data_IF_424340373294
#
_entry.id   IF_424340373294
#
_cell.length_a   1.000
_cell.length_b   1.000
_cell.length_c   1.000
_cell.angle_alpha   90.00
_cell.angle_beta   90.00
_cell.angle_gamma   90.00
#
_symmetry.space_group_name_H-M   'P 1'
#
loop_
_entity.id
_entity.type
_entity.pdbx_description
1 polymer ?
#
# COMPACT_ATOMS: atom_id res chain seq x y z
N UNK A 1 3.52 -77.25 -19.78
CA UNK A 1 5.07 -75.96 -19.35
C UNK A 1 4.60 -75.26 -19.91
N UNK A 2 3.58 -74.92 -20.38
CA UNK A 2 3.20 -73.34 -20.48
C UNK A 2 3.07 -72.12 -19.96
N UNK A 3 1.81 -72.30 -19.10
CA UNK A 3 0.94 -70.62 -18.12
C UNK A 3 1.84 -70.55 -17.23
N UNK A 4 2.50 -71.25 -16.24
CA UNK A 4 3.39 -70.57 -15.58
C UNK A 4 4.58 -69.93 -15.80
N UNK A 5 5.32 -70.40 -16.68
CA UNK A 5 6.61 -69.51 -17.28
C UNK A 5 6.24 -68.23 -17.99
N UNK A 6 4.94 -68.60 -18.91
CA UNK A 6 4.42 -67.41 -19.57
C UNK A 6 4.04 -66.12 -18.30
N UNK A 7 3.40 -66.86 -17.24
CA UNK A 7 2.94 -65.80 -15.95
C UNK A 7 4.14 -65.21 -15.22
N UNK A 8 5.04 -65.85 -15.24
CA UNK A 8 6.83 -65.40 -14.73
C UNK A 8 7.40 -64.47 -15.76
N UNK A 9 7.46 -64.60 -17.14
CA UNK A 9 7.58 -63.88 -18.01
C UNK A 9 7.21 -62.65 -17.85
N UNK A 10 5.58 -62.41 -18.01
CA UNK A 10 4.80 -61.26 -17.86
C UNK A 10 4.71 -60.53 -16.48
N UNK A 11 5.34 -61.34 -15.64
CA UNK A 11 5.75 -60.68 -14.45
C UNK A 11 6.63 -59.86 -14.10
N UNK A 12 7.74 -60.16 -15.23
CA UNK A 12 9.07 -59.88 -14.87
C UNK A 12 9.45 -58.85 -15.94
N UNK A 13 8.69 -58.85 -17.19
CA UNK A 13 8.18 -57.68 -18.03
C UNK A 13 7.65 -56.64 -17.47
N UNK A 14 6.43 -56.69 -16.49
CA UNK A 14 5.92 -55.54 -15.37
C UNK A 14 6.85 -54.99 -14.82
N UNK A 15 7.23 -56.20 -13.52
CA UNK A 15 8.52 -55.57 -12.74
C UNK A 15 9.54 -54.50 -13.45
N UNK A 16 9.72 -54.65 -14.96
CA UNK A 16 11.13 -54.09 -15.33
C UNK A 16 10.76 -52.67 -15.51
N UNK A 17 8.96 -52.92 -16.37
CA UNK A 17 8.57 -51.59 -16.50
C UNK A 17 8.43 -50.62 -15.77
N UNK A 18 8.12 -51.01 -14.33
CA UNK A 18 7.68 -50.31 -13.28
C UNK A 18 9.36 -49.63 -12.86
N UNK A 19 10.13 -50.62 -12.84
CA UNK A 19 11.59 -50.26 -12.21
C UNK A 19 12.39 -49.11 -12.80
N UNK A 20 11.96 -49.51 -14.45
CA UNK A 20 12.59 -48.45 -15.50
C UNK A 20 11.62 -47.06 -15.12
N UNK A 21 9.87 -47.43 -14.99
CA UNK A 21 9.41 -45.81 -14.99
C UNK A 21 9.88 -45.62 -13.95
N UNK A 22 10.40 -45.77 -12.62
CA UNK A 22 10.68 -45.31 -11.25
C UNK A 22 12.12 -44.81 -11.43
N UNK A 23 13.01 -45.41 -12.22
CA UNK A 23 14.26 -44.94 -12.20
C UNK A 23 14.30 -43.48 -13.12
N UNK A 24 13.29 -43.31 -14.13
CA UNK A 24 13.15 -42.07 -15.02
C UNK A 24 12.39 -41.14 -14.33
N UNK A 25 11.87 -41.13 -13.03
CA UNK A 25 11.10 -39.92 -11.95
C UNK A 25 11.50 -38.62 -12.33
N UNK A 26 13.24 -38.49 -12.24
CA UNK A 26 13.63 -37.52 -12.54
C UNK A 26 13.50 -36.44 -13.99
N UNK A 27 13.12 -37.65 -14.76
CA UNK A 27 12.81 -37.00 -16.74
C UNK A 27 11.06 -36.65 -16.77
N UNK A 28 10.45 -37.08 -15.70
CA UNK A 28 9.13 -36.37 -15.45
C UNK A 28 8.77 -34.66 -15.23
N UNK A 29 8.58 -33.98 -15.86
CA UNK A 29 8.15 -32.89 -16.06
C UNK A 29 7.01 -32.19 -15.06
N UNK A 30 7.84 -31.15 -14.28
CA UNK A 30 6.95 -30.62 -13.11
C UNK A 30 7.34 -29.54 -12.20
N UNK A 31 7.08 -28.42 -11.99
CA UNK A 31 7.85 -27.91 -11.24
C UNK A 31 7.35 -27.67 -9.69
N UNK A 32 6.32 -28.16 -9.36
CA UNK A 32 5.47 -27.84 -8.42
C UNK A 32 5.49 -29.62 -7.81
N UNK A 33 5.23 -30.02 -6.73
CA UNK A 33 4.71 -31.08 -6.24
C UNK A 33 3.71 -31.94 -6.96
N UNK A 34 2.76 -31.33 -6.85
CA UNK A 34 1.08 -31.63 -6.98
C UNK A 34 1.66 -31.76 -8.76
N UNK A 35 2.08 -30.80 -9.53
CA UNK A 35 2.01 -30.74 -10.99
C UNK A 35 2.83 -32.65 -11.00
N UNK A 36 4.17 -32.46 -10.81
CA UNK A 36 5.28 -33.90 -10.63
C UNK A 36 4.03 -35.38 -10.52
N UNK A 37 3.26 -35.35 -9.09
CA UNK A 37 2.34 -36.16 -9.09
C UNK A 37 1.36 -36.67 -9.87
N UNK A 38 1.09 -35.78 -10.69
CA UNK A 38 -0.07 -35.18 -11.35
C UNK A 38 0.76 -35.98 -12.46
N UNK A 39 1.26 -35.95 -13.18
CA UNK A 39 1.94 -36.33 -14.27
C UNK A 39 3.06 -37.28 -14.17
N UNK A 40 3.65 -37.75 -13.30
CA UNK A 40 4.14 -39.39 -13.28
C UNK A 40 3.05 -40.50 -12.79
N UNK A 41 1.72 -39.55 -12.52
CA UNK A 41 0.30 -40.56 -12.55
C UNK A 41 -0.30 -41.09 -13.74
N UNK A 42 -0.40 -39.82 -14.66
CA UNK A 42 -0.89 -40.19 -16.12
C UNK A 42 0.39 -40.78 -17.15
N UNK A 43 1.56 -40.37 -16.94
CA UNK A 43 2.57 -41.58 -17.78
C UNK A 43 1.91 -42.82 -17.48
N UNK A 44 2.04 -43.05 -15.87
CA UNK A 44 2.27 -44.85 -15.64
C UNK A 44 1.04 -44.93 -16.11
N UNK A 45 -0.18 -44.24 -15.34
CA UNK A 45 -1.79 -45.04 -16.35
C UNK A 45 -1.40 -45.13 -17.81
N UNK A 46 -0.97 -44.16 -18.31
CA UNK A 46 -1.03 -44.32 -19.66
C UNK A 46 -0.20 -45.87 -20.24
N UNK A 47 1.05 -45.93 -19.61
CA UNK A 47 1.52 -47.25 -19.76
C UNK A 47 0.86 -48.44 -19.47
N UNK A 48 0.31 -48.51 -18.68
CA UNK A 48 -0.99 -49.63 -18.47
C UNK A 48 -2.14 -49.90 -19.05
N UNK A 49 -2.44 -48.63 -19.74
CA UNK A 49 -4.16 -48.28 -20.69
C UNK A 49 -3.67 -49.02 -22.20
N UNK A 50 -1.91 -48.99 -22.68
CA UNK A 50 -1.23 -48.95 -23.81
C UNK A 50 -1.11 -50.43 -24.34
N UNK A 51 -1.02 -51.52 -23.06
CA UNK A 51 -0.46 -52.66 -23.39
C UNK A 51 -0.93 -53.41 -21.73
N UNK A 52 -2.33 -53.47 -21.21
CA UNK A 52 -2.84 -53.74 -20.06
C UNK A 52 -2.37 -55.33 -20.24
N UNK A 53 -1.94 -55.70 -18.87
CA UNK A 53 -1.87 -57.17 -18.56
C UNK A 53 -3.18 -57.70 -18.50
N UNK A 54 -2.77 -59.13 -18.38
CA UNK A 54 -4.33 -59.67 -18.50
C UNK A 54 -4.82 -59.50 -16.42
N UNK A 55 -6.13 -59.34 -16.83
CA UNK A 55 -7.20 -59.24 -15.05
C UNK A 55 -6.86 -59.79 -14.03
N UNK A 56 -6.06 -61.55 -14.70
CA UNK A 56 -6.38 -62.40 -13.58
C UNK A 56 -4.98 -62.64 -13.00
N UNK A 57 -3.63 -62.13 -13.87
CA UNK A 57 -2.24 -62.20 -13.60
C UNK A 57 -2.01 -61.65 -12.82
N UNK A 58 -0.89 -61.74 -12.11
CA UNK A 58 0.01 -61.28 -11.22
C UNK A 58 0.96 -60.26 -11.56
N UNK A 59 0.86 -59.75 -12.51
CA UNK A 59 1.51 -58.82 -13.85
C UNK A 59 0.21 -57.67 -13.69
N UNK A 60 -1.19 -57.98 -13.16
CA UNK A 60 -1.72 -56.69 -13.00
C UNK A 60 -1.88 -56.22 -11.73
N UNK A 61 -1.31 -56.79 -10.86
CA UNK A 61 -1.22 -56.29 -9.33
C UNK A 61 -0.03 -55.54 -9.00
N UNK A 62 0.99 -55.47 -9.91
CA UNK A 62 2.39 -55.00 -10.56
C UNK A 62 1.88 -53.66 -10.81
N UNK A 63 0.95 -53.52 -12.07
CA UNK A 63 0.31 -52.53 -12.65
C UNK A 63 -0.38 -51.34 -11.33
N UNK A 64 -1.34 -52.39 -10.95
CA UNK A 64 -2.08 -51.73 -10.43
C UNK A 64 -1.76 -50.85 -8.63
N UNK A 65 -0.93 -51.80 -7.98
CA UNK A 65 -0.25 -51.24 -7.13
C UNK A 65 0.93 -50.48 -7.34
N UNK A 66 1.64 -50.29 -8.14
CA UNK A 66 2.51 -49.31 -9.20
C UNK A 66 1.70 -47.99 -9.20
N UNK A 67 0.37 -47.60 -9.64
CA UNK A 67 -0.67 -46.90 -9.77
C UNK A 67 -1.44 -46.36 -8.37
N UNK A 68 -1.35 -47.05 -7.17
CA UNK A 68 -1.33 -46.91 -6.02
C UNK A 68 -1.06 -46.57 -5.19
N UNK A 69 0.76 -46.83 -5.58
CA UNK A 69 1.93 -46.01 -4.73
C UNK A 69 1.89 -44.56 -4.96
N UNK A 70 1.51 -44.43 -6.58
CA UNK A 70 1.62 -42.91 -7.10
C UNK A 70 0.49 -42.24 -6.58
N UNK A 71 -0.87 -42.25 -6.01
CA UNK A 71 -2.10 -42.12 -5.69
C UNK A 71 -2.10 -41.99 -4.09
N UNK A 72 -0.83 -42.66 -3.62
CA UNK A 72 -0.63 -42.17 -1.98
C UNK A 72 0.22 -41.09 -2.33
N UNK A 73 0.87 -40.90 -2.61
CA UNK A 73 2.10 -40.06 -2.82
C UNK A 73 1.19 -38.59 -3.18
N UNK A 74 0.28 -38.47 -4.24
CA UNK A 74 -0.50 -37.46 -4.70
C UNK A 74 -1.05 -37.22 -3.55
N UNK A 75 -1.77 -38.03 -2.69
CA UNK A 75 -2.69 -37.46 -1.61
C UNK A 75 -2.03 -36.94 -0.57
N UNK A 76 -0.78 -37.66 -0.46
CA UNK A 76 -0.13 -37.04 0.99
C UNK A 76 0.56 -35.64 0.21
N UNK A 77 0.66 -35.29 -0.65
CA UNK A 77 1.07 -33.49 -1.30
C UNK A 77 0.05 -33.30 -0.88
N UNK A 78 -1.27 -33.40 -1.33
CA UNK A 78 -3.04 -32.79 -1.67
C UNK A 78 -2.79 -32.53 -0.09
N UNK A 79 -3.21 -33.16 0.98
CA UNK A 79 -3.07 -33.18 2.14
C UNK A 79 -2.08 -32.54 3.10
N UNK A 80 -0.87 -32.20 2.41
CA UNK A 80 0.36 -31.79 3.10
C UNK A 80 0.00 -29.93 2.96
N UNK A 81 -0.11 -29.88 1.56
CA UNK A 81 -1.02 -28.69 1.20
C UNK A 81 -1.77 -28.18 2.03
N UNK A 82 -2.90 -28.85 2.35
CA UNK A 82 -4.01 -28.23 3.37
C UNK A 82 -3.93 -28.36 4.58
N UNK A 83 -2.70 -29.18 5.01
CA UNK A 83 -2.55 -29.13 6.73
C UNK A 83 -1.17 -28.73 6.86
N UNK A 84 -0.55 -28.31 6.57
CA UNK A 84 0.45 -27.56 6.76
C UNK A 84 0.71 -25.91 6.17
N UNK A 85 0.27 -25.04 7.22
CA UNK A 85 0.18 -23.78 6.93
C UNK A 85 1.27 -23.14 6.12
N UNK A 86 3.06 -23.27 6.44
CA UNK A 86 4.12 -22.83 5.95
C UNK A 86 4.45 -23.27 5.01
N UNK A 87 4.64 -22.48 3.99
CA UNK A 87 5.15 -22.99 2.66
C UNK A 87 6.46 -23.68 2.68
N UNK A 88 7.06 -23.42 3.49
CA UNK A 88 8.78 -23.85 3.61
C UNK A 88 8.77 -25.51 4.28
N UNK A 89 7.90 -25.29 5.27
CA UNK A 89 7.56 -26.99 5.88
C UNK A 89 6.93 -27.94 4.67
N UNK A 90 6.28 -27.61 3.70
CA UNK A 90 5.93 -28.27 2.79
C UNK A 90 6.80 -29.28 1.84
N UNK A 91 5.91 -30.32 1.18
CA UNK A 91 6.75 -31.15 0.13
C UNK A 91 7.20 -30.15 -0.98
N UNK A 92 8.31 -30.19 -0.97
CA UNK A 92 9.13 -29.83 -2.37
C UNK A 92 9.01 -31.11 -3.64
N UNK A 93 9.21 -30.49 -4.98
CA UNK A 93 9.31 -31.47 -6.18
C UNK A 93 10.14 -32.55 -5.86
N UNK A 94 11.45 -32.49 -5.29
CA UNK A 94 12.29 -32.76 -4.80
C UNK A 94 11.72 -34.62 -3.88
N UNK A 95 11.28 -33.69 -2.62
CA UNK A 95 10.77 -34.30 -1.83
C UNK A 95 9.56 -35.57 -2.24
N UNK A 96 9.27 -34.93 -3.32
CA UNK A 96 7.58 -36.02 -3.39
C UNK A 96 8.39 -36.94 -4.55
N UNK A 97 8.97 -36.71 -4.96
CA UNK A 97 10.12 -37.27 -6.47
C UNK A 97 10.90 -38.54 -5.15
N UNK A 98 11.12 -38.52 -4.40
CA UNK A 98 11.93 -39.15 -3.37
C UNK A 98 10.78 -40.23 -2.66
N UNK A 99 9.85 -39.68 -2.28
CA UNK A 99 8.46 -40.57 -1.71
C UNK A 99 7.98 -41.34 -3.12
N UNK A 100 7.31 -41.29 -3.86
CA UNK A 100 7.56 -41.96 -5.01
C UNK A 100 8.47 -42.90 -5.33
N UNK A 101 9.77 -43.11 -5.64
CA UNK A 101 10.55 -43.26 -5.65
C UNK A 101 10.63 -44.61 -4.62
N UNK A 102 10.55 -44.29 -3.18
CA UNK A 102 10.79 -45.14 -2.39
C UNK A 102 9.49 -45.84 -2.67
N UNK A 103 8.28 -45.54 -2.47
CA UNK A 103 6.51 -46.58 -2.89
C UNK A 103 7.09 -47.18 -4.17
N UNK A 104 7.13 -46.78 -5.27
CA UNK A 104 7.51 -47.90 -6.39
C UNK A 104 8.47 -49.01 -6.14
N UNK A 105 9.84 -48.24 -5.60
CA UNK A 105 10.68 -49.44 -4.89
C UNK A 105 10.24 -50.60 -4.25
N UNK A 106 9.19 -50.28 -3.43
CA UNK A 106 8.37 -51.61 -2.51
C UNK A 106 7.90 -52.19 -3.34
N UNK A 107 7.03 -51.86 -4.75
CA UNK A 107 6.89 -52.68 -5.29
C UNK A 107 7.50 -53.49 -5.94
N UNK A 108 8.21 -52.54 -6.73
CA UNK A 108 9.48 -53.57 -7.46
C UNK A 108 10.41 -54.67 -6.74
N UNK A 109 10.56 -54.10 -5.40
CA UNK A 109 11.28 -54.98 -4.48
C UNK A 109 10.11 -56.18 -3.93
N UNK A 110 9.07 -56.54 -4.41
CA UNK A 110 8.29 -57.23 -4.09
C UNK A 110 7.92 -58.34 -5.06
N UNK A 111 7.61 -57.58 -6.09
CA UNK A 111 7.62 -58.20 -7.63
C UNK A 111 9.08 -59.19 -8.36
N UNK A 112 9.84 -58.71 -7.54
CA UNK A 112 11.80 -59.09 -7.59
C UNK A 112 11.55 -60.50 -6.96
N UNK A 113 11.15 -60.12 -5.33
CA UNK A 113 11.19 -61.27 -4.13
C UNK A 113 10.37 -62.54 -5.22
N UNK A 114 9.50 -62.22 -5.89
CA UNK A 114 8.13 -62.99 -6.48
C UNK A 114 8.82 -63.83 -7.71
N UNK A 115 9.74 -63.27 -8.26
CA UNK A 115 10.57 -63.73 -9.61
C UNK A 115 11.88 -64.24 -8.71
N UNK A 116 12.27 -64.07 -7.63
CA UNK A 116 13.42 -65.23 -6.94
C UNK A 116 13.21 -66.47 -6.25
N UNK A 117 11.58 -66.32 -5.69
CA UNK A 117 11.38 -67.48 -5.32
C UNK A 117 10.60 -68.63 -6.00
N UNK A 118 10.39 -67.78 -7.37
CA UNK A 118 9.79 -68.74 -8.12
C UNK A 118 7.80 -68.88 -7.54
N UNK A 119 7.41 -67.91 -6.62
CA UNK A 119 6.21 -67.79 -5.93
C UNK A 119 5.34 -66.95 -6.59
N UNK A 120 4.53 -67.07 -8.03
CA UNK A 120 3.93 -65.61 -8.03
C UNK A 120 2.47 -65.87 -6.95
N UNK A 121 1.81 -64.59 -7.10
CA UNK A 121 0.30 -64.52 -6.13
C UNK A 121 -0.69 -65.74 -7.57
N UNK A 122 -1.60 -66.06 -6.77
CA UNK A 122 -2.43 -67.23 -6.82
C UNK A 122 -3.56 -66.25 -7.34
N UNK A 123 -4.72 -66.56 -8.31
CA UNK A 123 -5.91 -65.70 -8.31
C UNK A 123 -6.33 -65.62 -7.40
N UNK A 124 -6.88 -66.01 -6.40
CA UNK A 124 -7.22 -65.50 -5.20
C UNK A 124 -6.75 -64.21 -4.42
N UNK A 125 -5.23 -64.39 -4.88
CA UNK A 125 -4.53 -63.15 -4.23
C UNK A 125 -4.51 -62.24 -4.89
N UNK A 126 -4.40 -62.59 -6.22
CA UNK A 126 -4.68 -61.46 -7.39
C UNK A 126 -5.67 -60.38 -6.94
N UNK A 127 -6.78 -61.28 -7.03
CA UNK A 127 -8.58 -60.86 -6.70
C UNK A 127 -8.36 -59.98 -5.86
N UNK A 128 -7.72 -60.42 -4.51
CA UNK A 128 -7.94 -59.82 -3.22
C UNK A 128 -7.10 -58.33 -3.25
N UNK A 129 -5.89 -58.61 -3.55
CA UNK A 129 -4.95 -57.12 -3.48
C UNK A 129 -5.67 -56.21 -4.55
N UNK A 130 -6.09 -56.45 -6.08
CA UNK A 130 -6.77 -55.31 -6.94
C UNK A 130 -7.78 -54.90 -6.08
N UNK A 131 -8.76 -55.73 -5.45
CA UNK A 131 -9.79 -55.33 -4.65
C UNK A 131 -9.64 -54.41 -3.72
N UNK A 132 -7.99 -54.95 -2.53
CA UNK A 132 -7.52 -53.90 -1.75
C UNK A 132 -6.88 -52.43 -2.63
N UNK A 133 -6.76 -52.56 -3.79
CA UNK A 133 -6.04 -51.01 -4.52
C UNK A 133 -7.63 -50.56 -4.75
N UNK A 134 -9.04 -51.17 -4.97
CA UNK A 134 -10.05 -50.45 -5.05
C UNK A 134 -10.25 -49.72 -4.32
N UNK A 135 -10.01 -50.40 -3.00
CA UNK A 135 -10.68 -50.20 -1.55
C UNK A 135 -9.72 -48.41 -1.30
N UNK A 136 -8.29 -48.70 -1.34
CA UNK A 136 -7.78 -47.50 -1.44
C UNK A 136 -7.77 -46.52 -1.94
N UNK A 137 -8.32 -46.72 -3.24
CA UNK A 137 -8.91 -45.51 -4.16
C UNK A 137 -9.69 -44.55 -3.72
N UNK A 138 -10.88 -45.37 -3.44
CA UNK A 138 -11.96 -45.02 -3.22
C UNK A 138 -11.63 -44.48 -1.87
N UNK A 139 -10.95 -44.79 -0.71
CA UNK A 139 -10.56 -43.99 0.60
C UNK A 139 -9.66 -43.18 0.14
N UNK A 140 -8.67 -42.85 -0.69
CA UNK A 140 -7.72 -41.55 -1.21
C UNK A 140 -9.79 -40.30 -1.39
N UNK A 141 -9.84 -40.69 -2.33
CA UNK A 141 -11.25 -40.03 -2.79
C UNK A 141 -11.90 -39.50 -1.83
N UNK A 142 -12.27 -40.71 -1.17
CA UNK A 142 -13.05 -39.61 0.42
C UNK A 142 -12.49 -38.66 1.22
N UNK A 143 -10.97 -39.05 1.24
CA UNK A 143 -10.34 -38.15 1.94
C UNK A 143 -9.75 -36.76 1.61
N UNK A 144 -9.73 -36.76 0.10
CA UNK A 144 -10.09 -35.75 -0.59
C UNK A 144 -10.92 -34.85 -0.58
N UNK A 145 -12.26 -35.26 -0.86
CA UNK A 145 -13.72 -35.02 -0.88
C UNK A 145 -13.41 -34.39 0.56
N UNK A 146 -13.69 -34.70 1.48
CA UNK A 146 -13.67 -34.71 3.45
C UNK A 146 -13.01 -33.45 3.32
N UNK A 147 -11.74 -33.11 2.71
CA UNK A 147 -11.03 -32.26 2.98
C UNK A 147 -11.42 -30.91 2.34
N UNK A 148 -11.84 -31.17 0.94
CA UNK A 148 -12.42 -30.23 0.27
C UNK A 148 -13.52 -29.25 0.86
N UNK A 149 -14.49 -30.43 1.59
CA UNK A 149 -16.06 -29.52 2.19
C UNK A 149 -15.56 -29.04 3.40
N UNK A 150 -14.00 -29.28 3.80
CA UNK A 150 -13.62 -28.37 5.18
C UNK A 150 -12.83 -27.23 4.80
N UNK A 151 -12.53 -27.27 3.79
CA UNK A 151 -11.88 -25.74 2.76
C UNK A 151 -13.17 -25.25 2.09
N UNK A 152 -14.30 -25.68 1.89
CA UNK A 152 -15.99 -25.19 1.41
C UNK A 152 -16.46 -24.05 2.61
N UNK A 153 -16.49 -24.94 3.82
CA UNK A 153 -16.99 -24.68 4.82
C UNK A 153 -16.34 -23.22 4.89
N UNK A 154 -14.94 -23.49 5.41
CA UNK A 154 -14.13 -22.33 6.13
C UNK A 154 -14.46 -20.93 5.48
N UNK A 155 -14.35 -21.33 3.99
CA UNK A 155 -14.57 -20.08 2.55
C UNK A 155 -16.14 -19.72 2.47
N UNK A 156 -17.08 -20.24 3.54
CA UNK A 156 -18.35 -20.37 3.60
C UNK A 156 -18.32 -19.39 4.88
N UNK A 157 -17.99 -19.65 5.74
CA UNK A 157 -17.73 -19.08 7.14
C UNK A 157 -17.24 -17.61 6.99
N UNK A 158 -15.89 -17.19 6.45
CA UNK A 158 -14.92 -16.55 6.23
C UNK A 158 -16.13 -15.17 4.75
N UNK A 159 -16.89 -16.07 4.18
CA UNK A 159 -17.94 -15.18 3.45
C UNK A 159 -18.81 -14.65 4.53
N UNK A 160 -18.97 -15.39 5.78
CA UNK A 160 -20.36 -14.77 6.54
C UNK A 160 -19.75 -13.55 7.02
N UNK A 161 -18.71 -13.81 7.65
CA UNK A 161 -18.03 -12.55 8.59
C UNK A 161 -16.84 -11.49 7.89
N UNK A 162 -17.38 -10.55 6.70
CA UNK A 162 -16.77 -9.96 5.91
C UNK A 162 -15.78 -8.80 6.31
N UNK A 163 -16.26 -8.72 7.58
CA UNK A 163 -16.23 -7.04 7.71
C UNK A 163 -15.34 -7.22 9.67
N UNK A 164 -14.68 -6.20 9.90
CA UNK A 164 -13.71 -5.99 11.28
C UNK A 164 -12.75 -5.86 11.18
N UNK A 165 -12.45 -5.24 12.20
CA UNK A 165 -11.07 -4.78 12.54
C UNK A 165 -10.07 -5.68 12.57
N UNK A 166 -8.45 -5.78 12.16
CA UNK A 166 -7.67 -6.99 11.43
C UNK A 166 -6.66 -5.70 12.75
N UNK A 167 -5.59 -6.59 13.48
CA UNK A 167 -4.84 -6.20 13.84
C UNK A 167 -3.75 -6.61 13.58
N UNK A 168 -2.74 -6.21 12.94
CA UNK A 168 -1.56 -6.69 12.46
C UNK A 168 -0.19 -6.43 13.63
N UNK A 169 0.39 -7.26 14.69
CA UNK A 169 1.37 -7.65 15.55
C UNK A 169 2.32 -8.27 15.51
N UNK A 170 3.44 -8.29 16.30
CA UNK A 170 4.70 -8.83 16.42
C UNK A 170 4.60 -9.86 17.68
N UNK A 171 4.40 -11.02 18.12
CA UNK A 171 5.09 -11.63 19.27
C UNK A 171 5.85 -12.83 19.49
N UNK A 172 7.29 -12.42 19.37
CA UNK A 172 8.52 -13.49 18.99
C UNK A 172 7.95 -14.76 20.36
N UNK A 173 7.16 -14.82 21.25
CA UNK A 173 7.13 -16.15 21.86
C UNK A 173 5.76 -16.80 21.28
N UNK A 174 5.17 -16.29 20.23
CA UNK A 174 3.89 -17.45 19.33
C UNK A 174 4.58 -17.27 17.99
N UNK A 175 5.24 -16.60 17.34
CA UNK A 175 5.44 -17.04 16.21
C UNK A 175 6.91 -16.22 16.15
N UNK A 176 7.62 -16.05 15.13
CA UNK A 176 8.91 -15.63 14.16
C UNK A 176 7.73 -14.48 13.24
N UNK A 177 7.15 -15.00 12.34
CA UNK A 177 6.55 -14.26 11.67
C UNK A 177 4.89 -13.10 12.34
N UNK A 178 5.10 -12.36 11.17
CA UNK A 178 3.97 -11.38 11.51
C UNK A 178 2.13 -11.87 11.76
N UNK A 179 1.67 -11.62 12.86
CA UNK A 179 0.44 -12.30 13.65
C UNK A 179 -0.98 -11.19 12.80
N UNK A 180 -1.86 -11.85 12.20
CA UNK A 180 -3.09 -11.09 11.71
C UNK A 180 -3.98 -11.36 12.75
N UNK A 181 -4.65 -10.73 13.49
CA UNK A 181 -5.89 -11.17 14.36
C UNK A 181 -7.27 -10.73 13.83
N UNK A 182 -8.03 -10.74 13.65
CA UNK A 182 -9.26 -10.49 13.81
C UNK A 182 -9.51 -10.01 15.11
N UNK A 183 -10.27 -8.73 15.72
CA UNK A 183 -10.32 -8.39 16.68
C UNK A 183 -11.50 -8.20 17.69
N UNK A 184 -12.33 -7.66 16.15
CA UNK A 184 -13.80 -8.05 16.01
C UNK A 184 -14.74 -8.03 14.59
N UNK A 185 -16.06 -8.10 14.98
CA UNK A 185 -17.17 -8.60 13.54
C UNK A 185 -17.21 -7.32 13.64
N UNK A 186 -17.82 -6.81 12.18
CA UNK A 186 -18.87 -5.40 11.83
C UNK A 186 -20.16 -6.18 10.93
N UNK A 187 -20.77 -5.56 11.45
CA UNK A 187 -22.22 -5.23 10.24
C UNK A 187 -21.22 -4.26 8.75
N UNK A 188 -22.42 -4.61 8.18
CA UNK A 188 -22.18 -3.85 6.67
C UNK A 188 -22.58 -2.65 6.84
N UNK A 189 -23.33 -2.34 7.35
CA UNK A 189 -23.58 -0.84 7.96
C UNK A 189 -22.05 -0.28 8.79
N UNK A 190 -21.80 -0.91 9.78
CA UNK A 190 -21.15 -0.42 10.39
C UNK A 190 -19.73 0.21 9.64
N UNK A 191 -19.05 -1.37 9.40
CA UNK A 191 -17.50 -0.86 8.33
C UNK A 191 -18.23 -0.02 7.42
N UNK A 192 -19.15 0.09 6.69
CA UNK A 192 -19.53 1.63 5.15
C UNK A 192 -19.41 2.77 6.79
N UNK A 193 -19.90 2.84 7.74
CA UNK A 193 -19.55 4.05 8.36
C UNK A 193 -18.27 4.23 8.49
N UNK A 194 -17.60 3.23 9.56
CA UNK A 194 -16.12 3.63 9.38
C UNK A 194 -15.32 3.79 8.29
N UNK A 195 -15.18 3.19 7.23
CA UNK A 195 -14.67 3.32 5.72
C UNK A 195 -15.05 4.63 5.32
N UNK A 196 -16.18 5.04 5.53
CA UNK A 196 -16.24 6.66 4.79
C UNK A 196 -15.89 7.63 5.45
N UNK A 197 -15.46 7.36 7.03
CA UNK A 197 -15.70 8.47 7.64
C UNK A 197 -13.59 9.11 7.87
N UNK A 198 -13.45 7.34 7.73
CA UNK A 198 -11.76 7.48 7.99
C UNK A 198 -11.27 7.76 6.15
N UNK A 199 -12.09 7.49 5.33
CA UNK A 199 -11.56 8.09 3.76
C UNK A 199 -12.11 9.59 3.91
N UNK A 200 -13.08 10.01 4.51
CA UNK A 200 -13.39 11.83 4.18
C UNK A 200 -12.10 11.94 5.45
N UNK A 201 -11.43 11.69 6.43
CA UNK A 201 -10.77 12.51 7.22
C UNK A 201 -9.54 12.16 6.64
N UNK A 202 -8.96 10.96 5.50
CA UNK A 202 -7.34 10.79 5.65
C UNK A 202 -7.52 11.61 4.41
N UNK A 203 -8.40 11.98 3.41
CA UNK A 203 -8.71 13.08 2.30
C UNK A 203 -8.56 14.12 2.81
N UNK A 204 -9.09 14.77 4.04
CA UNK A 204 -8.61 15.87 5.06
C UNK A 204 -7.15 16.30 5.10
N UNK A 205 -6.79 15.54 5.89
CA UNK A 205 -5.11 15.56 6.03
C UNK A 205 -4.10 15.24 4.74
N UNK A 206 -4.47 14.39 3.76
CA UNK A 206 -3.71 14.42 2.58
C UNK A 206 -3.81 16.16 1.02
N UNK A 207 -5.03 16.58 1.72
CA UNK A 207 -5.21 17.98 0.93
C UNK A 207 -4.80 19.32 2.01
N UNK A 208 -4.09 19.14 2.76
CA UNK A 208 -3.67 20.24 3.26
C UNK A 208 -2.26 20.81 2.09
N UNK A 209 -2.93 21.81 1.77
CA UNK A 209 -1.71 22.75 0.26
C UNK A 209 -1.56 23.79 1.83
N UNK A 210 -1.18 23.87 2.85
CA UNK A 210 -1.00 24.76 3.47
C UNK A 210 0.31 24.62 3.86
N UNK A 211 0.64 23.13 3.89
CA UNK A 211 1.94 22.38 4.10
C UNK A 211 2.64 22.68 2.88
N UNK A 212 2.21 22.67 2.07
CA UNK A 212 3.21 22.91 0.68
C UNK A 212 3.62 24.42 1.00
N UNK A 213 2.98 25.40 1.47
CA UNK A 213 2.86 26.66 1.38
C UNK A 213 4.61 26.41 2.30
N UNK A 214 3.94 25.67 3.27
CA UNK A 214 5.32 25.98 4.23
C UNK A 214 6.67 25.06 3.76
N UNK A 215 6.56 24.21 3.32
CA UNK A 215 7.67 23.35 2.42
C UNK A 215 8.43 24.40 1.56
N UNK A 216 7.64 25.34 0.53
CA UNK A 216 8.22 26.10 -0.20
C UNK A 216 9.06 27.04 0.59
N UNK A 217 8.06 28.06 1.72
CA UNK A 217 9.03 28.63 2.84
C UNK A 217 10.17 28.30 2.80
N UNK A 218 10.27 26.82 3.67
CA UNK A 218 11.46 26.30 4.17
C UNK A 218 12.71 26.48 3.09
N UNK A 219 12.10 25.27 1.41
CA UNK A 219 12.86 25.69 0.99
C UNK A 219 13.31 26.99 0.58
N UNK A 220 12.80 28.19 0.54
CA UNK A 220 13.44 29.71 0.44
C UNK A 220 13.90 29.97 1.48
N UNK A 221 14.15 29.85 2.94
CA UNK A 221 15.01 29.82 3.65
C UNK A 221 16.07 29.47 3.51
N UNK A 222 15.93 27.89 3.61
CA UNK A 222 17.29 27.45 3.04
C UNK A 222 18.15 27.58 1.83
N UNK A 223 17.34 28.41 1.03
CA UNK A 223 18.72 28.79 -0.13
C UNK A 223 19.13 30.31 0.12
N UNK A 224 18.17 31.18 1.59
CA UNK A 224 18.64 32.09 2.28
C UNK A 224 20.10 31.87 2.96
N UNK A 225 20.01 31.12 3.84
CA UNK A 225 20.91 30.93 4.64
C UNK A 225 21.97 29.89 4.03
N UNK A 226 21.65 29.46 2.75
CA UNK A 226 22.90 28.75 2.22
C UNK A 226 23.97 30.35 1.54
N UNK A 227 23.00 31.26 1.30
CA UNK A 227 23.61 32.44 0.48
C UNK A 227 24.65 33.11 1.75
N UNK A 228 23.93 32.97 2.93
CA UNK A 228 24.40 34.21 4.02
C UNK A 228 25.82 33.13 4.54
N UNK A 229 25.21 31.54 4.70
CA UNK A 229 26.34 30.76 4.98
C UNK A 229 28.41 31.26 4.21
N UNK A 230 27.63 31.10 2.62
CA UNK A 230 28.85 31.68 1.30
C UNK A 230 29.65 32.65 1.95
N UNK A 231 28.39 33.66 2.33
CA UNK A 231 28.72 35.18 2.55
C UNK A 231 30.05 35.42 3.92
N UNK A 232 29.61 34.35 4.51
CA UNK A 232 30.73 34.48 5.95
C UNK A 232 31.65 34.01 5.95
N UNK A 233 31.96 32.84 5.08
CA UNK A 233 32.54 31.93 5.19
C UNK A 233 34.05 32.43 5.07
N UNK A 234 35.40 31.92 5.64
CA UNK A 234 36.79 33.42 5.74
C UNK A 234 37.74 33.05 5.15
N UNK A 235 37.70 31.64 4.26
CA UNK A 235 38.38 31.16 3.41
C UNK A 235 37.71 31.44 1.95
N UNK A 236 36.77 31.14 1.29
CA UNK A 236 36.25 31.18 0.01
C UNK A 236 35.83 33.07 0.66
N UNK A 237 36.77 34.06 0.01
CA UNK A 237 36.88 34.96 -0.62
C UNK A 237 35.50 35.14 -1.68
N UNK A 238 34.59 34.68 -2.01
CA UNK A 238 33.34 35.22 -3.08
C UNK A 238 33.35 36.82 -3.10
N UNK A 239 34.25 36.58 -4.20
CA UNK A 239 34.68 37.94 -4.64
C UNK A 239 33.13 38.27 -5.09
N UNK A 240 32.64 39.19 -4.22
CA UNK A 240 31.27 39.99 -5.08
C UNK A 240 31.75 40.94 -6.40
N UNK A 241 32.49 40.67 -6.72
CA UNK A 241 33.04 41.00 -8.02
C UNK A 241 32.85 40.14 -9.06
N UNK A 242 32.34 38.85 -9.15
CA UNK A 242 32.55 37.56 -9.63
C UNK A 242 30.94 37.30 -10.15
N UNK A 243 30.70 38.23 -11.18
CA UNK A 243 29.44 38.41 -11.41
C UNK A 243 28.63 36.80 -11.85
N UNK A 244 29.04 36.19 -12.23
CA UNK A 244 28.59 34.98 -12.31
C UNK A 244 28.36 33.97 -11.59
N UNK A 245 28.83 33.76 -10.28
CA UNK A 245 28.54 33.73 -9.06
C UNK A 245 27.41 34.29 -8.42
N UNK A 246 27.06 35.83 -8.58
CA UNK A 246 26.11 36.61 -8.11
C UNK A 246 24.81 36.19 -8.98
N UNK A 247 25.07 36.21 -10.18
CA UNK A 247 23.61 35.83 -11.33
C UNK A 247 23.55 34.14 -10.52
N UNK A 248 24.10 33.40 -10.59
CA UNK A 248 23.98 31.93 -9.89
C UNK A 248 22.86 32.09 -8.89
N UNK A 249 23.39 32.99 -7.75
CA UNK A 249 22.71 33.35 -7.04
C UNK A 249 21.26 34.10 -6.82
N UNK A 250 20.97 34.90 -7.67
CA UNK A 250 19.80 35.56 -7.81
C UNK A 250 19.18 34.60 -8.56
N UNK A 251 19.20 33.78 -9.34
CA UNK A 251 18.78 32.48 -10.04
C UNK A 251 18.12 32.04 -8.90
N UNK A 252 18.64 30.90 -8.45
CA UNK A 252 18.50 30.64 -7.15
C UNK A 252 17.16 31.00 -6.16
N UNK A 253 18.04 32.30 -5.87
CA UNK A 253 16.31 33.27 -5.01
C UNK A 253 15.34 33.40 -6.04
N UNK A 254 15.51 33.59 -6.88
CA UNK A 254 14.42 33.45 -7.91
C UNK A 254 13.75 32.76 -7.99
N UNK A 255 14.06 31.66 -7.99
CA UNK A 255 13.61 29.84 -8.80
C UNK A 255 12.66 29.48 -7.06
N UNK A 256 13.15 29.84 -5.99
CA UNK A 256 12.55 29.91 -4.93
C UNK A 256 11.24 30.57 -4.63
N UNK A 257 11.62 32.17 -4.77
CA UNK A 257 10.70 33.08 -5.05
C UNK A 257 9.17 32.55 -5.65
N UNK A 258 9.73 32.21 -6.87
CA UNK A 258 8.53 31.59 -7.55
C UNK A 258 7.95 30.72 -7.17
N UNK A 259 8.56 29.81 -6.48
CA UNK A 259 7.82 28.67 -6.13
C UNK A 259 6.86 28.66 -5.00
N UNK A 260 7.88 29.53 -3.53
CA UNK A 260 6.96 30.11 -2.79
C UNK A 260 5.41 30.91 -3.37
N UNK A 261 5.68 31.76 -4.45
CA UNK A 261 4.56 32.62 -4.46
C UNK A 261 3.83 32.32 -5.37
N UNK A 262 4.18 30.69 -6.04
CA UNK A 262 3.17 29.62 -6.57
C UNK A 262 2.49 29.10 -6.03
N UNK A 263 2.87 28.58 -4.62
CA UNK A 263 2.24 27.93 -3.59
C UNK A 263 1.28 28.38 -3.41
N UNK A 264 0.93 30.02 -2.84
CA UNK A 264 0.20 30.72 -2.22
C UNK A 264 -1.00 30.49 -3.78
N UNK A 265 -0.94 30.97 -5.04
CA UNK A 265 -1.50 30.86 -5.52
C UNK A 265 -2.55 29.08 -6.01
N UNK A 266 -1.02 28.35 -5.90
CA UNK A 266 -2.15 26.47 -5.85
C UNK A 266 -2.87 26.58 -4.78
N UNK A 267 -2.69 27.36 -3.35
CA UNK A 267 -3.77 26.90 -2.54
C UNK A 267 -4.83 27.59 -2.55
N UNK A 268 -5.44 28.66 -3.62
CA UNK A 268 -6.26 29.41 -3.85
C UNK A 268 -6.98 28.50 -5.18
N UNK A 269 -6.20 28.07 -6.09
CA UNK A 269 -6.85 27.26 -7.04
C UNK A 269 -7.39 26.38 -7.02
N UNK A 270 -6.51 25.06 -6.78
CA UNK A 270 -6.24 23.85 -6.23
C UNK A 270 -7.70 23.62 -5.48
N UNK A 271 -7.58 24.39 -4.13
CA UNK A 271 -9.27 24.35 -3.28
C UNK A 271 -10.43 24.93 -3.55
N UNK A 272 -10.47 25.80 -4.93
CA UNK A 272 -11.54 26.18 -5.48
C UNK A 272 -12.09 25.09 -6.57
N UNK A 273 -10.96 24.17 -7.09
CA UNK A 273 -11.10 23.43 -8.10
C UNK A 273 -11.84 22.03 -7.39
N UNK A 274 -11.01 21.87 -5.89
CA UNK A 274 -11.28 20.58 -5.83
C UNK A 274 -12.85 20.14 -4.99
N UNK A 275 -13.10 21.67 -4.26
CA UNK A 275 -14.59 22.16 -3.70
C UNK A 275 -15.46 21.55 -4.97
N UNK A 276 -15.12 22.04 -6.18
CA UNK A 276 -16.07 21.52 -7.08
C UNK A 276 -15.98 20.18 -7.73
N UNK A 277 -14.55 19.71 -8.22
CA UNK A 277 -14.49 17.93 -8.82
C UNK A 277 -14.38 16.93 -7.41
N UNK A 278 -13.95 17.57 -6.48
CA UNK A 278 -13.78 15.42 -5.67
C UNK A 278 -15.04 16.45 -4.71
N UNK A 279 -15.33 17.20 -4.28
CA UNK A 279 -15.79 17.15 -3.08
C UNK A 279 -17.49 17.41 -3.67
N UNK A 280 -17.52 18.00 -4.74
CA UNK A 280 -19.13 17.72 -5.52
C UNK A 280 -20.48 18.83 -4.53
N UNK A 281 -19.32 20.22 -4.11
CA UNK A 281 -20.26 21.37 -3.12
C UNK A 281 -20.75 22.26 -4.04
N UNK A 282 -22.11 22.32 -3.64
CA UNK A 282 -22.66 22.99 -4.42
C UNK A 282 -22.21 24.71 -4.80
N UNK A 283 -22.92 25.39 -5.54
CA UNK A 283 -22.41 26.49 -5.84
C UNK A 283 -22.48 27.55 -4.95
N UNK A 284 -23.09 27.78 -3.90
CA UNK A 284 -23.13 28.32 -2.70
C UNK A 284 -22.17 28.32 -2.17
N UNK A 285 -21.37 27.05 -1.45
CA UNK A 285 -20.91 26.35 -0.61
C UNK A 285 -19.13 26.99 -1.62
N UNK A 286 -19.36 26.54 -2.50
CA UNK A 286 -17.65 27.36 -3.67
C UNK A 286 -17.53 28.38 -3.76
N UNK A 287 -19.06 29.50 -4.08
CA UNK A 287 -18.62 30.70 -3.97
C UNK A 287 -18.27 31.46 -2.26
N UNK A 288 -18.64 30.76 -0.87
CA UNK A 288 -18.17 30.64 0.25
C UNK A 288 -16.45 31.00 0.53
N UNK A 289 -16.00 29.81 -0.62
CA UNK A 289 -14.57 29.53 -0.92
C UNK A 289 -13.77 30.43 -1.35
N UNK A 290 -14.36 30.78 -2.53
CA UNK A 290 -14.30 31.96 -3.30
C UNK A 290 -14.33 33.53 -2.36
N UNK A 291 -15.03 33.26 -1.76
CA UNK A 291 -15.05 34.62 -0.80
C UNK A 291 -14.34 34.74 0.15
N UNK A 292 -13.85 33.79 0.96
CA UNK A 292 -12.84 33.78 1.78
C UNK A 292 -11.06 33.98 1.48
N UNK A 293 -11.16 33.54 -0.14
CA UNK A 293 -9.79 34.13 -0.69
C UNK A 293 -9.80 35.40 -1.31
N UNK A 294 -11.02 35.89 -1.46
CA UNK A 294 -11.59 37.53 -1.87
C UNK A 294 -11.38 38.26 -0.51
N UNK A 295 -11.64 37.92 0.80
CA UNK A 295 -11.45 38.36 1.76
C UNK A 295 -10.26 38.74 2.33
N UNK A 296 -9.26 37.64 2.49
CA UNK A 296 -8.02 37.45 2.35
C UNK A 296 -7.41 38.57 1.47
N UNK A 297 -7.69 38.65 0.01
CA UNK A 297 -7.24 39.44 -0.88
C UNK A 297 -7.68 41.32 -0.68
N UNK A 298 -8.51 41.27 0.22
CA UNK A 298 -9.11 42.27 0.60
C UNK A 298 -8.45 42.75 2.09
N UNK A 299 -7.90 42.32 2.96
CA UNK A 299 -7.36 42.36 3.74
C UNK A 299 -6.05 42.80 3.86
N UNK A 300 -5.43 41.61 3.01
CA UNK A 300 -4.06 41.43 2.91
C UNK A 300 -3.30 42.63 1.92
N UNK A 301 -2.06 43.65 2.16
CA UNK A 301 -1.78 44.08 0.96
C UNK A 301 -0.64 42.92 0.52
N UNK A 302 -0.09 42.62 1.35
CA UNK A 302 1.53 41.53 1.14
C UNK A 302 1.02 40.73 0.68
N UNK A 303 -0.47 39.38 0.49
CA UNK A 303 -0.98 38.55 0.02
C UNK A 303 -0.50 38.68 -1.77
N UNK A 304 -2.05 40.28 -2.07
CA UNK A 304 -2.33 40.33 -3.09
C UNK A 304 -1.20 40.87 -4.31
N UNK A 305 -0.04 41.66 -3.48
CA UNK A 305 1.27 42.12 -3.87
C UNK A 305 2.10 41.12 -4.66
N UNK A 306 2.52 39.81 -3.15
CA UNK A 306 3.28 38.80 -3.43
C UNK A 306 2.67 37.62 -4.84
N UNK A 307 1.07 37.26 -5.01
CA UNK A 307 0.59 36.80 -6.13
C UNK A 307 0.82 37.48 -7.49
N UNK A 308 0.88 38.87 -7.26
CA UNK A 308 1.14 39.24 -8.47
C UNK A 308 2.74 39.48 -9.43
N UNK A 309 3.46 39.71 -7.78
CA UNK A 309 4.58 39.06 -8.18
C UNK A 309 5.22 37.61 -8.66
N UNK A 310 4.56 36.77 -8.75
CA UNK A 310 4.85 35.36 -9.18
C UNK A 310 4.53 35.88 -10.27
N UNK A 311 3.56 36.37 -10.80
CA UNK A 311 3.11 36.48 -12.32
C UNK A 311 4.49 37.16 -13.07
N UNK A 312 4.43 38.30 -12.25
CA UNK A 312 5.67 39.62 -12.99
C UNK A 312 7.04 38.50 -13.22
N UNK A 313 7.24 37.51 -12.18
CA UNK A 313 8.52 36.69 -12.26
C UNK A 313 8.54 35.66 -13.12
N UNK A 314 7.15 35.08 -13.42
CA UNK A 314 7.04 33.58 -14.49
C UNK A 314 7.16 34.55 -15.64
N UNK A 315 5.98 35.46 -15.79
CA UNK A 315 5.36 35.86 -17.47
C UNK A 315 6.28 37.10 -18.12
N UNK A 316 6.51 38.36 -16.75
CA UNK A 316 7.55 39.39 -16.68
C UNK A 316 8.84 39.27 -16.95
N UNK A 317 9.61 40.56 -16.89
CA UNK A 317 10.99 40.62 -16.66
C UNK A 317 12.01 40.03 -15.41
N UNK A 318 12.39 39.63 -15.71
CA UNK A 318 13.67 39.30 -14.81
C UNK A 318 14.24 39.50 -13.38
N UNK A 319 13.72 40.98 -13.50
CA UNK A 319 14.03 42.82 -12.62
C UNK A 319 12.88 42.83 -12.20
N UNK A 320 11.60 42.24 -12.12
CA UNK A 320 10.77 42.26 -11.41
C UNK A 320 11.01 42.39 -9.58
N UNK A 321 12.21 42.04 -9.37
CA UNK A 321 12.43 41.96 -8.10
C UNK A 321 13.88 42.70 -7.72
N UNK A 322 14.27 43.46 -7.01
CA UNK A 322 15.51 43.96 -6.40
C UNK A 322 16.12 42.91 -5.57
N UNK A 323 17.69 43.08 -5.07
CA UNK A 323 18.01 42.23 -4.07
C UNK A 323 19.20 43.17 -3.93
N UNK A 324 19.76 43.07 -2.76
CA UNK A 324 20.83 43.81 -1.93
C UNK A 324 21.64 42.58 -1.09
N UNK A 325 22.24 42.95 -1.13
CA UNK A 325 23.48 42.05 0.13
C UNK A 325 24.66 43.66 0.37
N UNK A 326 24.11 43.46 2.18
CA UNK A 326 24.75 43.81 3.05
C UNK A 326 25.81 42.84 3.62
N UNK A 327 27.70 42.87 3.40
CA UNK A 327 28.11 42.71 4.03
C UNK A 327 29.17 43.57 4.72
N UNK A 328 29.33 43.74 6.39
CA UNK A 328 30.15 44.94 6.76
C UNK A 328 31.25 44.06 8.08
N UNK A 329 32.16 44.31 7.93
CA UNK A 329 32.97 44.17 8.50
C UNK A 329 32.65 43.82 10.00
N UNK A 330 32.51 42.81 11.10
CA UNK A 330 31.99 42.50 11.78
C UNK A 330 30.74 42.60 12.71
N UNK A 331 29.43 42.48 11.46
CA UNK A 331 28.22 42.31 11.43
C UNK A 331 27.75 40.86 10.64
N UNK A 332 26.56 40.56 10.99
CA UNK A 332 25.87 39.75 10.14
C UNK A 332 25.64 40.36 8.75
N UNK A 333 25.82 39.30 7.75
CA UNK A 333 25.81 39.70 6.39
C UNK A 333 23.99 39.47 6.42
N UNK A 334 23.58 41.02 5.72
CA UNK A 334 21.78 40.47 5.55
C UNK A 334 21.49 40.89 4.05
N UNK A 335 20.94 40.00 3.60
CA UNK A 335 20.06 40.18 2.50
C UNK A 335 19.16 40.54 2.53
N UNK A 336 18.47 41.80 1.73
CA UNK A 336 17.52 42.35 1.67
C UNK A 336 16.84 41.99 -0.11
N UNK A 337 15.65 41.29 -0.12
CA UNK A 337 14.76 41.29 -1.17
C UNK A 337 13.58 42.25 -1.62
N UNK A 338 13.75 42.83 -2.55
CA UNK A 338 11.81 43.88 -2.65
C UNK A 338 11.20 43.95 -3.93
N UNK A 339 10.93 43.94 -3.95
CA UNK A 339 9.67 44.11 -5.23
C UNK A 339 9.24 45.09 -6.42
N UNK A 340 10.39 45.21 -6.98
CA UNK A 340 10.64 46.29 -7.88
C UNK A 340 9.10 47.39 -8.09
N UNK A 341 9.00 48.67 -7.12
CA UNK A 341 7.66 49.18 -7.06
C UNK A 341 7.20 50.19 -8.67
N UNK A 342 8.45 50.63 -9.39
CA UNK A 342 8.45 50.91 -10.68
C UNK A 342 8.17 50.14 -11.77
N UNK A 343 8.62 48.84 -11.71
CA UNK A 343 7.90 47.85 -12.74
C UNK A 343 6.48 47.62 -12.43
N UNK A 344 6.38 47.07 -11.27
CA UNK A 344 4.89 46.56 -10.84
C UNK A 344 3.73 47.70 -11.22
N UNK A 345 4.07 49.05 -11.44
CA UNK A 345 3.18 50.45 -11.55
C UNK A 345 2.95 50.38 -13.15
N UNK A 346 4.16 50.63 -13.59
CA UNK A 346 4.09 51.17 -15.04
C UNK A 346 4.34 50.14 -15.91
N UNK A 347 4.66 48.86 -15.51
CA UNK A 347 4.95 47.52 -16.67
C UNK A 347 3.90 46.84 -16.79
N UNK A 348 4.21 46.06 -15.27
CA UNK A 348 2.82 44.51 -15.21
C UNK A 348 1.63 44.92 -15.05
N UNK A 349 1.40 46.60 -14.59
CA UNK A 349 -0.63 46.67 -14.25
C UNK A 349 -0.97 47.29 -15.31
N UNK A 350 -0.25 47.74 -16.03
CA UNK A 350 -0.74 48.39 -17.55
C UNK A 350 -1.54 47.14 -18.31
N UNK A 351 -0.33 46.08 -18.36
CA UNK A 351 -0.64 44.92 -19.43
C UNK A 351 -2.02 43.89 -18.31
N UNK A 352 -1.74 43.58 -17.55
CA UNK A 352 -2.48 42.59 -16.73
C UNK A 352 -4.08 43.39 -16.43
N UNK A 353 -4.73 43.85 -17.01
CA UNK A 353 -6.65 44.25 -16.77
C UNK A 353 -6.99 43.40 -16.17
N UNK A 354 -7.14 42.15 -15.93
CA UNK A 354 -7.62 40.88 -15.74
C UNK A 354 -7.54 40.79 -13.70
N UNK A 355 -6.66 41.38 -12.66
CA UNK A 355 -6.95 41.49 -11.52
C UNK A 355 -7.53 42.65 -10.80
N UNK A 356 -8.81 42.65 -10.71
CA UNK A 356 -9.30 43.97 -10.61
C UNK A 356 -9.50 44.29 -8.75
N UNK A 357 -8.90 43.27 -8.38
CA UNK A 357 -8.45 42.87 -6.91
C UNK A 357 -7.07 43.89 -6.61
N UNK A 358 -5.97 43.98 -7.32
CA UNK A 358 -4.72 44.66 -7.13
C UNK A 358 -5.46 46.20 -7.12
N UNK A 359 -4.79 47.13 -6.55
CA UNK A 359 -5.20 48.43 -6.15
C UNK A 359 -3.70 49.16 -6.34
N UNK A 360 -3.69 49.60 -6.82
CA UNK A 360 -2.63 50.42 -7.75
C UNK A 360 -2.40 51.64 -6.46
N UNK A 361 -2.85 52.46 -5.91
CA UNK A 361 -2.81 53.46 -5.11
C UNK A 361 -2.28 53.08 -3.50
N UNK A 362 -2.33 51.46 -3.35
CA UNK A 362 -1.85 51.21 -1.98
C UNK A 362 0.09 51.16 -2.12
N UNK A 363 0.25 50.80 -3.27
CA UNK A 363 1.62 51.00 -3.92
C UNK A 363 2.24 51.66 -4.02
N UNK A 364 1.60 52.67 -5.05
CA UNK A 364 2.03 54.08 -5.28
C UNK A 364 2.33 55.43 -3.66
N UNK A 365 1.28 54.67 -2.68
CA UNK A 365 2.00 55.54 -1.43
C UNK A 365 2.95 55.26 -0.73
N UNK A 366 3.59 53.89 -1.04
CA UNK A 366 4.45 53.59 -0.47
C UNK A 366 5.71 54.27 -0.65
N UNK A 367 6.77 54.83 0.44
CA UNK A 367 7.94 55.94 0.06
C UNK A 367 8.79 54.66 -0.40
N UNK A 368 9.07 53.59 -0.48
CA UNK A 368 10.10 52.50 -0.92
C UNK A 368 9.48 50.96 -1.24
N UNK A 369 10.34 50.67 -2.59
CA UNK A 369 10.22 49.31 -2.58
C UNK A 369 10.07 48.48 -1.41
N UNK A 370 9.06 47.59 -1.41
CA UNK A 370 8.31 46.84 -0.72
C UNK A 370 9.39 45.51 -0.24
N UNK A 371 9.86 45.08 1.10
CA UNK A 371 10.48 44.13 1.39
C UNK A 371 9.92 42.84 1.43
N UNK A 372 10.01 41.79 0.27
CA UNK A 372 9.00 40.80 0.35
C UNK A 372 9.68 39.54 1.17
N UNK A 373 10.36 39.73 1.91
CA UNK A 373 10.59 39.09 3.17
C UNK A 373 9.72 39.04 4.29
N UNK A 374 9.89 40.45 4.32
CA UNK A 374 8.45 41.07 5.28
C UNK A 374 7.16 40.93 4.80
N UNK A 375 7.20 41.18 3.82
CA UNK A 375 5.61 40.34 3.43
C UNK A 375 5.22 39.10 3.59
N UNK A 376 6.41 38.01 3.09
CA UNK A 376 5.92 36.90 3.04
C UNK A 376 5.63 36.59 4.85
N UNK A 377 6.52 37.37 5.76
CA UNK A 377 6.40 36.82 7.30
C UNK A 377 5.11 37.28 7.83
N UNK A 378 4.31 38.29 7.31
CA UNK A 378 3.33 38.88 7.18
C UNK A 378 1.93 37.97 6.80
N UNK A 379 2.38 37.62 5.71
CA UNK A 379 1.26 36.73 5.19
C UNK A 379 0.90 34.96 6.12
N UNK A 380 2.38 34.36 6.91
CA UNK A 380 2.40 33.12 7.09
C UNK A 380 1.24 33.36 8.02
N UNK A 381 0.99 33.94 8.95
CA UNK A 381 0.18 33.93 10.13
C UNK A 381 -1.64 34.11 9.61
N UNK A 382 -1.74 34.42 8.21
CA UNK A 382 -2.66 34.51 7.87
C UNK A 382 -3.52 33.14 7.31
N UNK A 383 -2.39 32.37 6.89
CA UNK A 383 -2.53 31.08 6.34
C UNK A 383 -3.80 30.05 7.44
N UNK A 384 -3.10 29.94 8.75
CA UNK A 384 -3.65 29.02 9.74
C UNK A 384 -5.39 29.74 9.34
N UNK A 385 -5.52 30.70 10.32
CA UNK A 385 -7.05 30.94 10.43
C UNK A 385 -7.91 30.95 8.85
N UNK A 386 -7.35 31.03 8.22
CA UNK A 386 -8.06 31.00 6.57
C UNK A 386 -8.07 29.34 6.29
N UNK A 387 -7.16 28.70 6.76
CA UNK A 387 -7.55 26.88 6.44
C UNK A 387 -7.80 26.97 7.65
N UNK A 388 -8.43 26.95 8.39
CA UNK A 388 -9.45 26.60 9.79
C UNK A 388 -10.48 27.15 8.90
N UNK A 389 -11.03 28.39 8.67
CA UNK A 389 -12.59 28.51 7.65
C UNK A 389 -12.96 27.71 6.46
N UNK A 390 -11.64 27.36 5.85
CA UNK A 390 -11.70 26.92 4.68
C UNK A 390 -12.23 25.00 5.37
N UNK A 391 -11.67 24.63 5.79
CA UNK A 391 -11.35 23.51 6.41
C UNK A 391 -13.39 23.08 7.12
N UNK A 392 -14.07 24.40 7.56
CA UNK A 392 -15.52 24.16 8.06
C UNK A 392 -16.21 23.79 7.00
N UNK A 393 -16.00 25.02 5.71
CA UNK A 393 -16.32 24.83 4.54
C UNK A 393 -16.67 23.55 3.55
N UNK A 394 -14.93 22.91 3.43
CA UNK A 394 -14.69 21.85 2.78
C UNK A 394 -15.06 20.44 3.12
N UNK A 395 -15.28 20.62 4.87
CA UNK A 395 -15.54 19.44 5.51
C UNK A 395 -16.33 19.89 6.86
N UNK A 396 -17.50 20.16 6.92
CA UNK A 396 -18.68 20.26 7.58
C UNK A 396 -18.39 19.37 8.94
N UNK A 397 -18.35 18.14 8.47
CA UNK A 397 -18.83 16.67 9.52
C UNK A 397 -17.38 16.31 10.25
N UNK A 398 -16.08 17.10 9.99
CA UNK A 398 -14.88 16.75 10.41
C UNK A 398 -14.79 15.84 11.43
N UNK A 399 -15.92 16.69 12.64
CA UNK A 399 -15.69 16.35 14.13
C UNK A 399 -16.25 15.25 14.08
N UNK A 400 -17.80 14.88 13.46
CA UNK A 400 -17.74 13.21 14.01
C UNK A 400 -17.64 12.25 13.16
N UNK A 401 -16.75 12.68 12.08
CA UNK A 401 -15.73 11.54 11.59
C UNK A 401 -14.53 11.49 12.39
N UNK A 402 -13.75 12.17 12.58
CA UNK A 402 -13.34 12.02 13.78
C UNK A 402 -13.52 11.38 14.89
N UNK A 403 -14.71 11.84 15.90
CA UNK A 403 -15.04 11.09 16.57
C UNK A 403 -15.45 9.55 15.84
N UNK A 404 -16.26 8.88 15.20
CA UNK A 404 -16.39 7.99 14.49
C UNK A 404 -15.05 7.25 14.18
N UNK A 405 -14.13 8.31 13.70
CA UNK A 405 -12.70 7.59 13.78
C UNK A 405 -11.60 7.05 14.84
N UNK A 406 -12.27 7.51 16.08
CA UNK A 406 -12.02 7.42 17.42
C UNK A 406 -12.47 6.20 18.23
N UNK A 407 -13.78 6.06 17.93
CA UNK A 407 -14.58 5.30 18.15
C UNK A 407 -14.14 3.33 17.70
N UNK A 408 -13.97 3.83 16.09
CA UNK A 408 -13.35 2.41 15.51
C UNK A 408 -12.16 2.37 16.25
N UNK A 409 -10.61 3.29 16.87
CA UNK A 409 -9.65 2.88 17.25
C UNK A 409 -10.10 2.22 18.42
N UNK A 410 -11.00 2.47 19.60
CA UNK A 410 -11.66 1.86 20.51
C UNK A 410 -11.88 0.76 20.56
N UNK A 411 -12.46 0.06 19.06
CA UNK A 411 -12.05 -1.64 18.64
C UNK A 411 -11.24 -2.31 18.95
N UNK A 412 -10.22 -1.94 18.79
CA UNK A 412 -8.80 -2.43 19.42
C UNK A 412 -8.30 -2.52 20.43
N UNK A 413 -9.08 -1.99 21.63
CA UNK A 413 -8.92 -2.16 22.85
C UNK A 413 -7.20 -2.04 23.51
N UNK A 414 -7.43 -1.03 22.75
CA UNK A 414 -5.87 -0.33 23.58
C UNK A 414 -4.47 -1.35 22.60
N UNK A 415 -4.60 -2.32 22.20
CA UNK A 415 -3.77 -3.45 21.65
C UNK A 415 -2.71 -2.74 20.27
N UNK A 416 -1.55 -2.42 20.78
CA UNK A 416 -0.39 -1.95 20.00
C UNK A 416 -0.36 -3.11 18.92
N UNK A 417 -0.16 -2.40 17.17
CA UNK A 417 0.41 -2.64 16.15
C UNK A 417 -0.33 -1.83 14.76
N UNK A 418 -0.24 -2.48 13.88
CA UNK A 418 -0.79 -1.78 12.75
C UNK A 418 -2.26 -2.15 12.34
N UNK A 419 -3.19 -1.28 12.02
CA UNK A 419 -4.80 -1.20 12.54
C UNK A 419 -4.73 -1.71 11.24
N UNK A 420 -6.03 -2.40 10.37
CA UNK A 420 -6.58 -2.75 9.40
C UNK A 420 -8.20 -2.92 9.50
N UNK A 421 -8.74 -2.47 8.16
CA UNK A 421 -9.96 -2.69 8.27
C UNK A 421 -9.97 -3.93 7.41
N UNK A 422 -11.03 -5.12 7.60
CA UNK A 422 -11.42 -6.35 6.60
C UNK A 422 -12.51 -5.63 6.06
N UNK A 423 -12.68 -5.66 4.19
CA UNK A 423 -13.50 -5.02 3.31
C UNK A 423 -13.76 -6.19 2.54
N UNK A 424 -13.88 -7.57 2.95
CA UNK A 424 -14.28 -8.60 2.27
C UNK A 424 -14.27 -9.66 2.70
N UNK A 425 -13.87 -11.23 2.30
CA UNK A 425 -13.95 -12.45 3.16
C UNK A 425 -12.66 -12.62 3.90
N UNK A 426 -12.67 -13.21 5.01
CA UNK A 426 -11.59 -13.72 5.80
C UNK A 426 -10.66 -14.14 5.63
N UNK A 427 -9.64 -14.43 6.18
CA UNK A 427 -7.86 -15.13 5.73
C UNK A 427 -8.60 -17.12 5.72
N UNK A 428 -8.31 -17.77 5.01
CA UNK A 428 -8.78 -18.89 4.72
C UNK A 428 -7.30 -19.33 4.34
N UNK A 429 -7.40 -20.64 3.96
CA UNK A 429 -6.40 -21.86 3.38
C UNK A 429 -6.18 -21.19 1.86
N UNK A 430 -7.47 -21.00 1.16
CA UNK A 430 -6.99 -20.68 -0.38
C UNK A 430 -7.49 -19.11 -0.33
N UNK A 431 -7.75 -18.70 0.23
CA UNK A 431 -7.79 -16.53 0.46
C UNK A 431 -6.42 -16.23 1.42
N UNK A 432 -5.09 -16.49 1.35
CA UNK A 432 -3.95 -16.04 2.60
C UNK A 432 -3.63 -14.50 2.32
N UNK A 433 -4.66 -13.60 1.40
CA UNK A 433 -4.48 -12.23 1.29
C UNK A 433 -5.54 -11.93 1.06
N UNK A 434 -6.40 -11.49 2.37
CA UNK A 434 -8.04 -11.39 1.89
C UNK A 434 -7.90 -9.42 1.86
N UNK A 435 -8.93 -8.83 1.35
CA UNK A 435 -9.25 -7.60 0.98
C UNK A 435 -9.05 -7.06 2.43
N UNK A 436 -8.20 -5.71 2.33
CA UNK A 436 -8.29 -5.19 3.76
C UNK A 436 -7.53 -3.75 3.51
N UNK A 437 -7.83 -2.85 4.05
CA UNK A 437 -7.38 -1.48 3.97
C UNK A 437 -6.66 -0.84 5.53
N UNK A 438 -5.52 -0.37 5.36
CA UNK A 438 -4.54 0.18 6.14
C UNK A 438 -5.51 1.75 6.81
N UNK A 439 -5.32 1.39 7.98
CA UNK A 439 -5.64 2.78 8.77
C UNK A 439 -3.93 3.51 9.39
N UNK A 440 -3.82 4.43 8.60
CA UNK A 440 -2.51 4.86 8.66
C UNK A 440 -2.48 5.89 9.65
N UNK A 441 -1.28 6.04 10.21
CA UNK A 441 -0.80 6.22 11.74
C UNK A 441 -1.21 7.61 12.01
N UNK A 442 -0.67 8.64 10.76
CA UNK A 442 -0.84 10.13 10.62
C UNK A 442 -2.35 10.10 10.71
N UNK A 443 -3.50 9.56 10.61
CA UNK A 443 -4.36 9.57 10.25
C UNK A 443 -5.54 9.76 11.53
N UNK A 444 -4.79 8.67 11.87
CA UNK A 444 -5.64 8.19 13.40
C UNK A 444 -5.03 9.05 14.56
N UNK A 445 -3.39 9.62 14.27
CA UNK A 445 -2.89 10.87 15.24
C UNK A 445 -3.91 11.91 14.64
N UNK A 446 -4.23 12.06 13.73
CA UNK A 446 -4.93 13.47 13.38
C UNK A 446 -6.45 13.57 14.24
N UNK A 447 -7.11 11.96 13.75
CA UNK A 447 -8.44 12.12 14.52
C UNK A 447 -8.34 11.71 16.14
N UNK A 448 -7.46 11.62 16.83
CA UNK A 448 -6.99 11.33 18.06
C UNK A 448 -7.00 13.00 18.98
N UNK A 449 -6.07 13.54 18.12
CA UNK A 449 -6.13 15.09 18.40
C UNK A 449 -7.01 16.13 17.84
N UNK A 450 -7.70 15.90 17.19
CA UNK A 450 -8.95 17.13 16.28
C UNK A 450 -10.09 17.38 17.53
N UNK A 451 -9.89 18.53 17.69
CA UNK A 451 -10.81 19.32 18.46
C UNK A 451 -11.35 20.28 17.82
N UNK A 452 -13.30 20.07 17.96
CA UNK A 452 -13.76 20.94 17.18
C UNK A 452 -13.58 22.54 17.66
N UNK A 453 -13.65 23.70 17.01
CA UNK A 453 -12.87 24.80 17.11
C UNK A 453 -14.61 25.12 17.81
N UNK A 454 -15.73 24.67 18.41
CA UNK A 454 -16.76 25.24 18.22
C UNK A 454 -16.78 24.58 19.83
N UNK A 455 -15.99 24.67 20.42
CA UNK A 455 -15.60 24.31 22.03
C UNK A 455 -14.46 25.69 22.42
N UNK A 456 -14.57 26.65 22.04
CA UNK A 456 -13.63 27.39 22.79
C UNK A 456 -14.49 28.38 23.91
N UNK A 457 -14.73 28.39 24.99
CA UNK A 457 -15.52 29.35 25.94
C UNK A 457 -15.51 30.77 25.36
N UNK A 458 -16.68 31.39 25.02
CA UNK A 458 -16.79 32.67 24.96
C UNK A 458 -16.16 33.29 26.45
N UNK A 459 -15.32 33.79 26.01
CA UNK A 459 -14.59 34.86 27.05
C UNK A 459 -15.63 35.83 27.57
N UNK A 460 -16.50 35.52 28.67
CA UNK A 460 -16.99 36.14 29.67
C UNK A 460 -16.46 37.61 29.72
N UNK A 461 -17.05 38.59 29.53
CA UNK A 461 -16.59 39.81 29.84
C UNK A 461 -16.99 39.78 31.53
N UNK A 462 -15.79 39.80 31.96
CA UNK A 462 -15.18 40.04 33.19
C UNK A 462 -15.14 41.61 33.54
N UNK A 463 -15.74 42.53 33.29
CA UNK A 463 -15.95 44.20 33.20
C UNK A 463 -16.65 44.17 34.97
N UNK A 464 -14.75 43.51 35.45
CA UNK A 464 -15.45 43.94 37.21
C UNK A 464 -15.00 45.45 38.12
N UNK A 465 -15.98 46.17 38.19
CA UNK A 465 -16.50 47.50 38.62
C UNK A 465 -15.56 47.96 39.28
N UNK A 466 -14.88 48.73 39.36
CA UNK A 466 -14.34 49.59 40.47
C UNK A 466 -14.78 51.14 40.63
N UNK A 467 -15.15 51.23 41.80
CA UNK A 467 -15.73 52.79 42.29
C UNK A 467 -16.93 52.96 42.84
N UNK A 468 -17.82 52.72 43.37
CA UNK A 468 -17.79 53.58 44.85
C UNK A 468 -18.30 52.79 45.83
#
# INVERSE_FOLDING_TARGET
>A
MNDEQEEIERVRDWVGRLEGFASALDDIDGEDPAEFCENAGDTWQSAIMIDPPPRTSAAMVVALEGLNALLDVMTAVAMDWADTPDVRDRFTRESAQELAEKALGGVVSEGRRWLATGIVPSGDEVQQRVSAVVAAVAQAKDTVETKNAELDAQDAEAESDQFGAILLYRDPRVSDAPIFTKVCSFTAEENTRYVKAYDRFRRMQDSDLLEHIDYENDRLVDVLVGVLSELRSPGQRVSLMNSGAMDERKCKLRSALISFTAALQIHEYQTVRRARRTLGLDRGQVNEIKQLFADLKRESFDYRWLEALRDALQHGDINAFGWKFSVRARAEPEVTVTMDRAFMLDEFLTDNRTKPWLKRRELEELDSDPNVLDMIKRVQPLMDPLQKKLNKVLYPNAAEDAATVRELVQRFEGRRGAYYLQTGPGFTRRLMAPPMMELEPRVLYLADTYQSDDNEPENGDSGDAAAS
#
